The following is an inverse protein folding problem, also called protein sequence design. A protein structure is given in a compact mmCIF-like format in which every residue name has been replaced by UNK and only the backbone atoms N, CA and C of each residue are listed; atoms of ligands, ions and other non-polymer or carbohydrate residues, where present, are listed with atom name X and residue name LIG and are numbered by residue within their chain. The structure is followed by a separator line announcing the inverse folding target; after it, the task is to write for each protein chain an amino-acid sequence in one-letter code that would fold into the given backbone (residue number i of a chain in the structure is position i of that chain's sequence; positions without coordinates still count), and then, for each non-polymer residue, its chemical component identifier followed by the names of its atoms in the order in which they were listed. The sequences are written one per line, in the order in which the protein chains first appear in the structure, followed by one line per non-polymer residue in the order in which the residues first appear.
data_IF_998198693338
#
_entry.id   IF_998198693338
#
_cell.length_a   1.000
_cell.length_b   1.000
_cell.length_c   1.000
_cell.angle_alpha   90.00
_cell.angle_beta   90.00
_cell.angle_gamma   90.00
#
_symmetry.space_group_name_H-M   'P 1'
#
loop_
_entity.id
_entity.type
_entity.pdbx_description
1 polymer ?
#
# COMPACT_ATOMS: atom_id res chain seq x y z
N UNK A 1 2.42 -3.31 8.68
CA UNK A 1 1.63 -3.10 7.25
C UNK A 1 2.90 -1.43 7.30
N UNK A 2 2.71 -0.74 8.07
CA UNK A 2 3.47 0.85 7.93
C UNK A 2 4.89 0.39 7.05
N UNK A 3 5.49 -0.72 8.24
CA UNK A 3 6.74 -0.78 7.56
C UNK A 3 7.26 -1.05 6.63
N UNK A 4 6.42 -1.79 4.93
CA UNK A 4 6.37 -2.75 4.10
C UNK A 4 6.02 -0.90 3.26
N UNK A 5 5.44 -0.11 3.50
CA UNK A 5 5.31 0.92 3.02
C UNK A 5 6.44 1.95 3.42
N UNK A 6 6.86 2.14 4.31
CA UNK A 6 7.97 3.26 4.33
C UNK A 6 9.40 2.66 3.32
N UNK A 7 9.00 1.16 3.61
CA UNK A 7 10.46 0.80 3.29
C UNK A 7 10.71 0.74 1.14
N UNK A 8 9.15 0.37 0.97
CA UNK A 8 8.93 1.19 -0.54
C UNK A 8 8.98 2.21 -0.95
N UNK A 9 9.09 3.05 -0.06
CA UNK A 9 8.90 4.60 -0.25
C UNK A 9 10.13 4.99 -0.57
N UNK A 10 11.03 4.68 0.33
CA UNK A 10 12.21 4.56 0.56
C UNK A 10 13.25 4.17 -0.76
N UNK A 11 12.81 2.82 -1.46
CA UNK A 11 13.17 2.39 -2.40
C UNK A 11 12.63 3.30 -3.81
N UNK A 12 11.84 4.34 -3.40
CA UNK A 12 11.41 5.01 -4.65
C UNK A 12 10.14 4.46 -5.94
N UNK A 13 9.90 3.20 -4.61
CA UNK A 13 8.97 2.82 -6.15
C UNK A 13 7.70 3.52 -6.43
N UNK A 14 7.05 3.12 -7.57
CA UNK A 14 5.75 4.06 -7.89
C UNK A 14 4.36 3.00 -7.56
N UNK A 15 3.56 4.36 -6.97
CA UNK A 15 2.24 3.41 -6.69
C UNK A 15 1.30 3.11 -7.62
N UNK A 16 1.33 1.87 -8.18
CA UNK A 16 1.49 0.79 -9.26
C UNK A 16 0.50 -0.16 -9.24
N UNK A 17 0.39 -0.85 -9.66
CA UNK A 17 0.09 -2.69 -9.51
C UNK A 17 1.09 -3.58 -9.13
N UNK A 18 2.11 -3.08 -9.80
CA UNK A 18 3.29 -4.05 -9.22
C UNK A 18 3.91 -3.94 -7.51
N UNK A 19 3.52 -3.02 -6.89
CA UNK A 19 4.20 -2.36 -6.40
C UNK A 19 2.80 -2.61 -5.18
N UNK A 20 1.70 -2.89 -5.47
CA UNK A 20 0.66 -3.67 -4.77
C UNK A 20 0.97 -5.02 -4.55
N UNK A 21 1.37 -5.70 -5.76
CA UNK A 21 1.55 -7.03 -5.50
C UNK A 21 2.57 -7.15 -4.86
N UNK A 22 4.35 -6.54 -4.71
CA UNK A 22 5.16 -6.58 -3.61
C UNK A 22 4.78 -6.64 -2.05
N UNK A 23 3.61 -5.57 -1.94
CA UNK A 23 2.95 -5.23 -0.83
C UNK A 23 2.52 -6.57 -0.72
N UNK A 24 1.46 -7.04 -1.15
CA UNK A 24 1.10 -8.01 -0.90
C UNK A 24 1.85 -9.87 -0.75
N UNK A 25 2.88 -9.61 -1.45
CA UNK A 25 4.11 -10.82 -1.25
C UNK A 25 4.78 -10.92 -0.07
N UNK A 26 4.95 -9.37 0.40
CA UNK A 26 5.52 -8.89 1.60
C UNK A 26 4.61 -9.59 2.78
N UNK A 27 3.46 -8.97 2.83
CA UNK A 27 2.72 -9.58 3.68
C UNK A 27 2.64 -10.68 3.98
N UNK A 28 2.58 -11.64 2.81
CA UNK A 28 2.26 -13.10 3.17
C UNK A 28 3.39 -13.39 3.51
N UNK A 29 4.99 -13.12 3.30
CA UNK A 29 6.03 -13.49 3.65
C UNK A 29 6.00 -13.56 5.44
N UNK A 30 5.19 -12.29 6.05
CA UNK A 30 5.37 -11.94 7.16
C UNK A 30 3.68 -12.48 7.80
N UNK A 31 3.32 -13.95 7.78
CA UNK A 31 2.35 -14.99 7.90
C UNK A 31 1.36 -14.61 8.14
N UNK A 32 0.84 -13.62 7.25
CA UNK A 32 -0.95 -13.13 7.08
C UNK A 32 -1.28 -14.06 5.56
N UNK A 33 -1.59 -15.12 5.88
CA UNK A 33 -1.92 -15.53 4.58
C UNK A 33 -3.28 -14.71 4.14
N UNK A 34 -3.30 -14.26 2.91
CA UNK A 34 -4.03 -13.73 1.94
C UNK A 34 -4.91 -15.12 1.16
N UNK A 35 -5.87 -14.95 1.33
CA UNK A 35 -7.03 -16.40 -0.11
C UNK A 35 -6.78 -15.44 -0.95
N UNK A 36 -6.47 -16.27 -1.93
CA UNK A 36 -6.41 -16.25 -3.74
C UNK A 36 -7.75 -15.18 -3.75
N UNK A 37 -8.96 -15.74 -3.91
CA UNK A 37 -10.12 -15.22 -3.74
C UNK A 37 -10.38 -13.76 -3.22
N UNK A 38 -9.49 -13.48 -2.14
CA UNK A 38 -9.66 -12.05 -1.53
C UNK A 38 -8.31 -11.22 -2.07
N UNK A 39 -7.24 -11.54 -2.77
CA UNK A 39 -6.12 -11.54 -3.18
C UNK A 39 -6.10 -10.20 -4.56
N UNK A 40 -6.95 -9.87 -4.95
CA UNK A 40 -7.22 -8.76 -6.25
C UNK A 40 -8.25 -7.35 -5.39
N UNK A 41 -9.08 -7.82 -3.78
CA UNK A 41 -9.40 -7.08 -3.24
C UNK A 41 -8.27 -6.40 -2.55
N UNK A 42 -7.95 -6.91 -1.85
CA UNK A 42 -6.93 -6.74 -0.86
C UNK A 42 -5.53 -5.71 -1.81
N UNK A 43 -5.33 -6.14 -3.33
CA UNK A 43 -4.31 -5.44 -3.97
C UNK A 43 -5.20 -3.83 -4.32
N UNK A 44 -6.41 -3.69 -4.23
CA UNK A 44 -6.94 -2.31 -4.38
C UNK A 44 -6.70 -1.74 -3.05
N UNK A 45 -7.10 -2.01 -2.17
CA UNK A 45 -6.85 -1.64 -0.61
C UNK A 45 -5.23 -1.12 -0.49
N UNK A 46 -4.16 -2.20 -0.63
CA UNK A 46 -3.11 -1.84 -0.43
C UNK A 46 -2.61 -0.56 -1.21
N UNK A 47 -2.35 -0.97 -2.03
CA UNK A 47 -2.35 -0.06 -3.68
C UNK A 47 -2.78 1.36 -3.27
N UNK A 48 -4.31 1.80 -2.14
CA UNK A 48 -4.75 3.16 -2.04
C UNK A 48 -3.89 3.23 -1.32
N UNK A 49 -3.80 2.07 0.07
CA UNK A 49 -2.98 2.98 0.93
C UNK A 49 -1.51 3.48 0.57
N UNK A 50 -0.59 2.36 0.08
CA UNK A 50 0.17 2.92 -0.49
C UNK A 50 0.32 4.35 -1.43
N UNK A 51 -0.63 5.20 -1.48
CA UNK A 51 -0.62 6.21 -2.50
C UNK A 51 -1.23 7.09 -1.71
N UNK A 52 -1.74 6.67 -0.71
CA UNK A 52 -2.49 7.63 0.11
C UNK A 52 -0.78 8.15 1.20
N UNK A 53 -0.17 6.63 1.28
CA UNK A 53 0.96 7.67 2.16
C UNK A 53 2.48 8.02 1.39
N UNK A 54 2.21 7.74 0.06
CA UNK A 54 3.02 8.48 -0.71
C UNK A 54 2.77 9.96 -0.69
N UNK A 55 1.01 10.30 -1.15
CA UNK A 55 0.96 12.03 -0.58
C UNK A 55 1.09 12.40 0.31
N UNK A 56 0.41 11.40 1.33
CA UNK A 56 1.57 12.19 2.85
C UNK A 56 2.93 12.62 2.41
N UNK A 57 3.35 11.93 2.43
CA UNK A 57 5.26 12.21 2.64
C UNK A 57 5.25 13.39 1.40
N UNK A 58 4.91 13.92 0.47
CA UNK A 58 5.15 15.15 -0.32
C UNK A 58 4.35 16.11 0.29
N UNK A 59 3.86 16.40 1.67
CA UNK A 59 2.98 17.46 1.89
C UNK A 59 1.57 17.66 0.90
N UNK A 60 1.25 16.53 -0.11
CA UNK A 60 0.26 16.88 -0.33
C UNK A 60 -1.11 16.26 0.72
N UNK A 61 -1.80 16.74 1.25
CA UNK A 61 -2.90 15.92 1.93
C UNK A 61 -4.00 14.92 1.21
N UNK A 62 -3.51 13.42 2.04
CA UNK A 62 -4.59 12.98 1.58
C UNK A 62 -5.50 13.22 1.49
N UNK A 63 -6.29 12.60 0.63
CA UNK A 63 -8.08 13.08 0.23
C UNK A 63 -8.64 12.77 1.19
N UNK A 64 -8.94 12.18 2.42
CA UNK A 64 -9.46 11.78 3.34
C UNK A 64 -9.97 12.81 4.43
N UNK A 65 -9.50 13.87 4.71
CA UNK A 65 -9.54 14.72 6.14
C UNK A 65 -10.53 16.07 5.80
N UNK A 66 -11.14 16.43 4.30
CA UNK A 66 -12.20 17.46 4.20
C UNK A 66 -13.67 16.50 4.99
N UNK A 67 -13.73 16.19 6.24
CA UNK A 67 -15.09 15.94 6.12
C UNK A 67 -15.58 15.28 7.06
N UNK A 68 -15.74 16.77 8.14
CA UNK A 68 -16.43 16.48 9.73
C UNK A 68 -16.19 17.62 10.63
#
# INVERSE_FOLDING_TARGET
MEEILVELYSERKEANGKTAEEILDRLEENKNYIPPSARREYKSVVLKEYRDYVAAQKGETPSRLEGG
#
